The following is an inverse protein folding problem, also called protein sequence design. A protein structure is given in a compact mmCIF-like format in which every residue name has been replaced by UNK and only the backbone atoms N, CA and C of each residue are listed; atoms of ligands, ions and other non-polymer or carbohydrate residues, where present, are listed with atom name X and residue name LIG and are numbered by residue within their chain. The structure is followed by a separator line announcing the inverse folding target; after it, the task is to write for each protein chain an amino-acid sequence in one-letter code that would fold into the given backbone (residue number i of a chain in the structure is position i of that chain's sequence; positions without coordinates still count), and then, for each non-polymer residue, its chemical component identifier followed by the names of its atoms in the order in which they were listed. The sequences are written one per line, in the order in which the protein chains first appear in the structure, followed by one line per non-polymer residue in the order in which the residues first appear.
data_IF_633480621935
#
_entry.id   IF_633480621935
#
_cell.length_a   1.000
_cell.length_b   1.000
_cell.length_c   1.000
_cell.angle_alpha   90.00
_cell.angle_beta   90.00
_cell.angle_gamma   90.00
#
_symmetry.space_group_name_H-M   'P 1'
#
loop_
_entity.id
_entity.type
_entity.pdbx_description
1 polymer ?
#
# COMPACT_ATOMS: atom_id res chain seq x y z
N UNK A 1 -1.78 -4.07 0.49
CA UNK A 1 -2.82 -3.17 1.36
C UNK A 1 -3.67 -2.78 0.89
N UNK A 2 -3.90 -1.18 0.08
CA UNK A 2 -5.14 -0.87 -0.10
C UNK A 2 -5.76 -1.88 -1.26
N UNK A 3 -5.69 -2.57 -2.12
CA UNK A 3 -6.21 -3.14 -2.84
C UNK A 3 -5.45 -4.44 -3.20
N UNK A 4 -6.56 -5.72 -3.01
CA UNK A 4 -6.10 -6.57 -2.16
C UNK A 4 -6.56 -8.04 -3.09
N UNK A 5 -7.55 -7.94 -4.42
CA UNK A 5 -8.25 -8.44 -5.50
C UNK A 5 -6.93 -9.76 -5.67
N UNK A 6 -6.02 -9.64 -6.03
CA UNK A 6 -5.10 -10.22 -6.73
C UNK A 6 -4.73 -11.82 -5.84
N UNK A 7 -4.83 -11.46 -4.37
CA UNK A 7 -5.22 -12.59 -3.57
C UNK A 7 -6.36 -14.24 -3.41
N UNK A 8 -6.87 -13.66 -4.52
CA UNK A 8 -8.32 -14.42 -4.41
C UNK A 8 -7.90 -15.60 -5.62
N UNK A 9 -7.79 -14.99 -6.74
CA UNK A 9 -7.43 -15.76 -7.93
C UNK A 9 -6.31 -15.65 -8.19
N UNK A 10 -5.31 -14.52 -8.34
CA UNK A 10 -4.06 -14.32 -9.50
C UNK A 10 -2.91 -15.10 -8.38
N UNK A 11 -2.85 -14.82 -7.28
CA UNK A 11 -1.74 -15.01 -6.26
C UNK A 11 -1.97 -17.00 -6.29
N UNK A 12 -2.74 -17.87 -6.27
CA UNK A 12 -3.17 -18.76 -6.19
C UNK A 12 -2.45 -19.36 -7.91
N UNK A 13 -3.27 -18.57 -8.48
CA UNK A 13 -2.55 -19.83 -10.30
C UNK A 13 -0.73 -19.16 -10.29
N UNK A 14 -0.20 -17.83 -9.89
CA UNK A 14 1.21 -17.95 -10.06
C UNK A 14 1.73 -19.01 -9.27
N UNK A 15 1.30 -18.84 -7.94
CA UNK A 15 1.49 -20.44 -6.88
C UNK A 15 2.20 -21.41 -7.76
N UNK A 16 0.46 -21.87 -8.52
CA UNK A 16 0.46 -23.20 -8.55
C UNK A 16 1.29 -22.82 -10.45
N UNK A 17 2.05 -22.12 -10.65
CA UNK A 17 2.47 -22.15 -12.13
C UNK A 17 3.75 -21.90 -11.84
N UNK A 18 4.45 -21.74 -10.72
CA UNK A 18 5.55 -21.19 -10.57
C UNK A 18 6.40 -19.71 -10.93
N UNK A 19 5.17 -18.68 -11.32
CA UNK A 19 5.49 -17.43 -11.81
C UNK A 19 5.69 -16.65 -10.43
N UNK A 20 6.86 -15.63 -10.79
CA UNK A 20 6.43 -14.66 -9.96
C UNK A 20 6.03 -13.44 -10.26
N UNK A 21 5.11 -12.99 -9.11
CA UNK A 21 4.55 -11.22 -9.30
C UNK A 21 4.86 -10.38 -8.84
N UNK A 22 5.06 -9.45 -9.80
CA UNK A 22 5.45 -7.94 -9.73
C UNK A 22 4.20 -7.04 -9.51
N UNK A 23 4.24 -6.39 -7.97
CA UNK A 23 3.17 -5.43 -7.47
C UNK A 23 2.64 -4.00 -8.08
N UNK A 24 2.25 -3.99 -9.08
CA UNK A 24 2.08 -2.33 -9.90
C UNK A 24 1.94 -1.69 -8.58
N UNK A 25 2.15 -0.11 -8.20
CA UNK A 25 1.70 0.92 -7.38
C UNK A 25 1.42 0.18 -5.89
N UNK A 26 2.99 -0.73 -5.57
CA UNK A 26 2.88 -1.15 -4.07
C UNK A 26 2.59 -0.04 -2.42
N UNK A 27 2.94 1.16 -3.03
CA UNK A 27 2.57 2.15 -2.20
C UNK A 27 0.97 3.05 -1.85
N UNK A 28 0.04 2.30 -2.79
CA UNK A 28 -1.01 3.00 -3.51
C UNK A 28 -1.17 4.37 -3.81
N UNK A 29 -0.08 4.97 -5.15
CA UNK A 29 0.25 6.23 -5.51
C UNK A 29 0.65 7.02 -4.37
N UNK A 30 1.49 6.49 -3.21
CA UNK A 30 2.06 7.47 -2.53
C UNK A 30 1.43 7.45 -0.71
N UNK A 31 0.27 7.01 -0.88
CA UNK A 31 -0.75 6.90 0.31
C UNK A 31 -0.06 6.47 1.26
N UNK A 32 0.19 5.31 1.06
CA UNK A 32 1.13 4.39 2.34
C UNK A 32 2.21 4.80 2.86
N UNK A 33 2.86 6.41 2.37
CA UNK A 33 3.69 6.78 2.98
C UNK A 33 3.13 7.65 4.28
N UNK A 34 2.03 7.69 4.23
CA UNK A 34 1.63 8.79 5.40
C UNK A 34 1.60 10.17 5.13
N UNK A 35 1.91 10.92 3.56
CA UNK A 35 2.27 12.18 3.26
C UNK A 35 1.03 12.81 2.30
N UNK A 36 0.26 12.08 2.78
CA UNK A 36 -0.94 12.62 2.16
C UNK A 36 -1.90 12.74 3.18
N UNK A 37 -2.85 13.86 3.19
CA UNK A 37 -3.92 13.82 4.36
C UNK A 37 -5.37 14.53 3.14
N UNK A 38 -6.02 14.99 3.98
CA UNK A 38 -7.12 15.01 3.69
C UNK A 38 -7.31 16.68 3.26
N UNK A 39 -5.98 17.66 3.34
CA UNK A 39 -5.85 18.74 2.78
C UNK A 39 -4.71 19.07 2.22
N UNK A 40 -4.61 17.69 1.56
CA UNK A 40 -3.47 17.56 0.50
C UNK A 40 -4.14 17.93 -0.90
N UNK A 41 -3.51 19.00 -1.96
CA UNK A 41 -3.43 19.34 -2.87
C UNK A 41 -2.68 18.86 -3.95
N UNK A 42 -3.43 18.54 -5.33
CA UNK A 42 -2.82 17.69 -6.35
C UNK A 42 -2.52 19.09 -7.70
N UNK A 43 -1.57 19.03 -7.99
CA UNK A 43 -1.17 19.84 -9.06
C UNK A 43 -1.87 19.40 -10.74
N UNK A 44 -1.89 20.65 -11.32
CA UNK A 44 -2.69 19.61 -12.75
C UNK A 44 -1.87 18.70 -13.22
N UNK A 45 -2.41 17.73 -13.72
CA UNK A 45 -1.72 16.66 -14.44
C UNK A 45 -1.71 15.40 -13.69
N UNK A 46 -1.66 15.48 -12.33
CA UNK A 46 -1.36 14.63 -11.17
C UNK A 46 -2.62 13.56 -11.82
N UNK A 47 -2.35 12.38 -11.79
CA UNK A 47 -3.72 11.60 -11.40
C UNK A 47 -4.54 11.06 -10.59
N UNK A 48 -3.76 11.53 -9.29
CA UNK A 48 -4.76 11.87 -7.83
C UNK A 48 -5.59 12.74 -7.68
N UNK A 49 -5.11 13.71 -8.41
CA UNK A 49 -6.58 14.66 -8.35
C UNK A 49 -7.90 14.20 -9.14
N UNK A 50 -7.60 13.42 -9.96
CA UNK A 50 -8.65 12.39 -10.77
C UNK A 50 -9.53 11.75 -10.06
N UNK A 51 -8.81 10.62 -8.86
CA UNK A 51 -9.29 9.42 -8.63
C UNK A 51 -9.73 8.97 -7.30
N UNK A 52 -11.01 8.41 -7.34
CA UNK A 52 -12.14 8.96 -6.31
C UNK A 52 -11.28 8.58 -5.05
N UNK A 53 -10.46 7.56 -4.79
CA UNK A 53 -9.59 7.34 -3.97
C UNK A 53 -9.08 8.84 -3.09
N UNK A 54 -8.87 9.53 -3.91
CA UNK A 54 -8.20 10.59 -3.05
C UNK A 54 -8.92 11.89 -3.21
N UNK A 55 -10.40 11.78 -3.06
CA UNK A 55 -11.10 12.73 -2.13
C UNK A 55 -11.02 12.88 -0.73
N UNK A 56 -11.51 14.16 -0.10
CA UNK A 56 -10.54 14.77 1.19
C UNK A 56 -11.65 13.08 2.47
N UNK A 57 -13.20 12.99 1.82
CA UNK A 57 -14.31 11.74 2.52
C UNK A 57 -13.11 10.66 2.37
N UNK A 58 -12.52 10.16 1.36
CA UNK A 58 -12.10 9.10 1.21
C UNK A 58 -10.33 8.64 1.87
N UNK A 59 -9.85 10.35 1.59
CA UNK A 59 -9.05 9.64 2.48
C UNK A 59 -9.22 9.79 4.18
N UNK A 60 -9.94 10.89 4.27
CA UNK A 60 -10.04 10.62 5.75
C UNK A 60 -10.85 9.19 6.42
N UNK A 61 -11.19 8.40 5.24
CA UNK A 61 -12.18 7.38 5.53
C UNK A 61 -11.02 5.89 6.12
N UNK A 62 -9.62 5.89 4.75
CA UNK A 62 -8.74 5.56 4.86
C UNK A 62 -7.56 5.68 5.85
N UNK A 63 -7.86 6.90 6.49
CA UNK A 63 -6.54 6.90 7.86
C UNK A 63 -6.57 6.24 8.56
N UNK A 64 -7.63 5.12 8.75
CA UNK A 64 -7.88 3.72 9.78
C UNK A 64 -6.29 2.93 9.58
N UNK A 65 -6.28 2.96 8.10
CA UNK A 65 -5.10 2.05 7.59
C UNK A 65 -3.62 2.59 7.80
N UNK A 66 -3.83 3.73 7.83
CA UNK A 66 -2.51 4.36 8.13
C UNK A 66 -2.18 4.31 9.46
N UNK A 67 -2.78 4.89 10.36
CA UNK A 67 -3.31 4.83 11.86
C UNK A 67 -2.57 3.18 12.19
N UNK A 68 -2.84 1.81 11.91
CA UNK A 68 -2.28 0.62 11.76
C UNK A 68 -1.10 0.46 11.17
N UNK A 69 -0.62 1.24 10.35
CA UNK A 69 0.76 0.48 10.22
C UNK A 69 1.23 1.70 10.09
N UNK A 70 1.61 2.72 11.46
CA UNK A 70 2.24 3.71 11.89
C UNK A 70 2.54 2.98 13.05
N UNK A 71 1.62 2.61 13.66
CA UNK A 71 1.79 1.93 15.14
C UNK A 71 2.32 0.92 15.07
N UNK A 72 2.76 -0.08 13.77
CA UNK A 72 3.98 -0.88 13.69
C UNK A 72 5.37 -0.49 13.42
N UNK A 73 4.85 0.74 12.70
CA UNK A 73 6.43 1.57 12.14
C UNK A 73 7.17 2.22 13.08
N UNK A 74 6.36 2.58 14.30
CA UNK A 74 6.87 3.36 15.67
C UNK A 74 7.79 2.07 16.33
N UNK A 75 7.02 1.11 16.36
CA UNK A 75 7.77 -0.44 16.98
C UNK A 75 8.98 -0.59 16.55
N UNK A 76 8.57 -0.70 14.88
CA UNK A 76 9.90 -1.28 14.13
C UNK A 76 10.94 -0.58 13.94
N UNK A 77 10.97 0.89 14.70
CA UNK A 77 11.85 1.95 14.23
C UNK A 77 11.84 1.85 12.60
N UNK A 78 10.84 1.80 11.81
CA UNK A 78 10.38 1.99 10.63
C UNK A 78 9.75 3.14 9.91
N UNK A 79 9.44 3.48 8.66
CA UNK A 79 8.70 3.93 8.21
C UNK A 79 7.09 3.11 7.80
N UNK A 80 6.36 4.02 7.88
CA UNK A 80 4.78 3.65 7.09
C UNK A 80 5.01 3.23 5.78
N UNK A 81 5.61 3.47 4.80
CA UNK A 81 6.09 2.79 3.12
C UNK A 81 6.91 1.60 3.48
N UNK A 82 7.71 1.77 4.82
CA UNK A 82 9.06 0.60 5.08
C UNK A 82 7.78 -1.04 5.57
N UNK A 83 6.77 -0.79 6.19
CA UNK A 83 5.96 -1.72 6.84
C UNK A 83 4.94 -2.14 5.74
N UNK A 84 4.86 -1.31 4.69
CA UNK A 84 3.90 -2.06 3.59
C UNK A 84 4.70 -2.30 2.46
N UNK A 85 5.98 -1.96 2.46
CA UNK A 85 6.85 -3.15 1.40
C UNK A 85 6.70 -4.41 1.84
N UNK A 86 7.76 -3.75 3.60
CA UNK A 86 7.50 -5.27 4.47
C UNK A 86 6.47 -6.48 4.08
N UNK A 87 5.54 -5.79 4.69
CA UNK A 87 4.24 -6.77 4.28
C UNK A 87 3.91 -7.64 2.83
N UNK A 88 4.00 -6.60 1.81
CA UNK A 88 3.84 -7.25 0.33
C UNK A 88 5.05 -8.49 0.33
N UNK A 89 6.36 -8.07 0.56
CA UNK A 89 7.49 -9.18 0.49
C UNK A 89 7.22 -10.29 1.53
N UNK A 90 6.66 -10.45 2.46
CA UNK A 90 6.36 -11.36 3.23
C UNK A 90 4.93 -12.31 2.62
N UNK A 91 4.43 -11.62 1.84
CA UNK A 91 3.35 -12.77 1.73
C UNK A 91 3.59 -13.61 0.47
N UNK A 92 4.28 -13.97 -0.04
CA UNK A 92 5.69 -15.05 -0.86
C UNK A 92 6.76 -14.66 -1.22
N UNK A 93 7.16 -15.26 -1.31
CA UNK A 93 9.08 -15.22 -1.72
C UNK A 93 9.59 -15.00 -3.01
N UNK A 94 8.09 -15.24 -4.18
CA UNK A 94 8.64 -14.73 -5.55
C UNK A 94 7.57 -13.70 -5.66
N UNK A 95 7.04 -12.36 -4.44
CA UNK A 95 7.01 -11.50 -4.81
C UNK A 95 7.36 -10.48 -4.85
N UNK A 96 8.03 -9.54 -6.00
CA UNK A 96 8.67 -8.30 -5.72
C UNK A 96 8.40 -6.90 -6.20
N UNK A 97 7.94 -6.38 -5.30
CA UNK A 97 7.22 -4.72 -5.17
C UNK A 97 8.32 -3.74 -6.02
N UNK A 98 7.72 -3.10 -6.88
CA UNK A 98 8.50 -2.35 -7.67
C UNK A 98 7.97 -0.74 -7.10
N UNK A 99 8.69 -0.30 -5.96
CA UNK A 99 8.47 1.26 -5.48
C UNK A 99 9.10 2.27 -6.74
N UNK A 100 8.10 3.00 -7.41
CA UNK A 100 9.05 3.89 -7.89
C UNK A 100 9.75 5.32 -6.84
N UNK A 101 10.29 5.67 -7.18
CA UNK A 101 11.40 7.25 -6.62
C UNK A 101 11.33 8.12 -8.02
N UNK A 102 11.79 9.11 -7.43
CA UNK A 102 13.24 9.84 -8.11
C UNK A 102 14.18 10.81 -7.16
N UNK A 103 13.71 9.92 -6.07
CA UNK A 103 14.94 10.87 -5.04
C UNK A 103 15.64 9.76 -4.36
N UNK A 104 16.95 10.15 -4.23
CA UNK A 104 18.05 8.67 -3.60
C UNK A 104 17.59 8.62 -2.46
N UNK A 105 17.30 9.57 -1.59
CA UNK A 105 17.06 9.10 -0.06
C UNK A 105 15.71 8.62 0.10
N UNK A 106 14.37 8.60 -1.10
CA UNK A 106 13.37 7.83 -1.37
C UNK A 106 13.96 6.30 -1.66
N UNK A 107 14.43 5.74 -2.46
CA UNK A 107 15.48 4.64 -2.67
C UNK A 107 16.00 4.01 -1.36
N UNK A 108 16.74 4.52 -1.13
CA UNK A 108 17.50 4.33 0.27
C UNK A 108 16.12 3.72 1.13
N UNK A 109 15.64 4.80 1.76
CA UNK A 109 13.68 4.20 2.40
C UNK A 109 13.36 3.17 1.97
N UNK A 110 13.15 3.03 0.68
CA UNK A 110 12.41 1.63 0.22
C UNK A 110 13.78 0.51 0.01
N UNK A 111 14.51 0.47 -0.14
CA UNK A 111 15.93 -0.89 0.00
C UNK A 111 15.43 -1.18 1.46
N UNK A 112 15.53 -0.27 2.33
CA UNK A 112 15.19 -0.75 3.54
C UNK A 112 14.46 -1.37 4.31
N UNK A 113 13.48 -1.50 3.20
CA UNK A 113 11.96 -2.66 3.75
C UNK A 113 12.33 -3.59 4.10
N UNK A 114 13.44 -4.33 3.05
CA UNK A 114 13.80 -5.68 3.15
C UNK A 114 14.50 -5.92 4.61
N UNK A 115 14.87 -5.14 5.52
CA UNK A 115 15.55 -5.33 6.28
C UNK A 115 14.39 -5.54 7.75
N UNK A 116 13.56 -5.12 7.31
CA UNK A 116 12.02 -5.23 8.40
C UNK A 116 11.57 -6.18 8.94
N UNK A 117 11.60 -6.95 9.42
CA UNK A 117 11.09 -8.53 9.79
C UNK A 117 9.87 -8.44 10.29
N UNK A 118 8.64 -8.91 9.84
CA UNK A 118 7.34 -8.63 10.38
C UNK A 118 7.23 -10.41 11.25
N UNK A 119 7.05 -10.77 12.37
CA UNK A 119 7.27 -11.61 12.72
C UNK A 119 5.73 -12.17 12.48
N UNK A 120 5.91 -13.89 12.69
CA UNK A 120 4.31 -14.48 12.43
C UNK A 120 2.82 -13.77 12.92
N UNK A 121 2.98 -13.48 14.55
CA UNK A 121 2.01 -12.85 15.04
C UNK A 121 1.75 -11.37 14.14
N UNK A 122 2.48 -10.60 14.30
CA UNK A 122 2.48 -9.38 13.85
C UNK A 122 2.20 -9.27 12.37
N UNK A 123 2.40 -10.45 11.38
CA UNK A 123 1.70 -10.79 10.06
C UNK A 123 0.45 -10.98 9.76
N UNK A 124 0.19 -12.25 11.29
CA UNK A 124 -1.28 -12.42 10.84
C UNK A 124 -2.95 -11.55 11.51
N UNK A 125 -1.66 -10.17 12.98
CA UNK A 125 -2.34 -9.53 13.29
C UNK A 125 -2.68 -8.56 11.80
N UNK A 126 -2.18 -8.28 11.61
CA UNK A 126 -2.47 -7.49 9.96
C UNK A 126 -3.07 -8.09 9.05
N UNK A 127 -3.23 -9.29 8.27
CA UNK A 127 -3.97 -9.53 8.05
C UNK A 127 -5.34 -9.43 8.17
N UNK A 128 -5.21 -10.17 9.29
CA UNK A 128 -6.52 -10.11 9.86
C UNK A 128 -7.44 -8.89 10.13
N UNK A 129 -6.37 -7.28 11.01
CA UNK A 129 -7.09 -6.40 10.35
C UNK A 129 -7.34 -5.78 9.21
N UNK A 130 -6.44 -6.24 8.94
CA UNK A 130 -6.75 -5.22 7.15
C UNK A 130 -8.14 -6.32 6.38
N UNK A 131 -8.26 -7.20 6.63
CA UNK A 131 -9.34 -7.89 6.18
C UNK A 131 -10.66 -7.11 6.87
N UNK A 132 -10.41 -6.63 7.48
CA UNK A 132 -11.75 -6.05 8.83
C UNK A 132 -12.36 -4.06 7.96
N UNK A 133 -11.10 -3.82 7.35
CA UNK A 133 -11.12 -2.11 6.75
C UNK A 133 -11.29 -2.12 5.41
N UNK A 134 -12.50 -1.54 5.16
CA UNK A 134 -12.89 -1.41 3.97
C UNK A 134 -12.59 0.10 3.29
N UNK A 135 -11.61 -0.16 2.34
CA UNK A 135 -10.84 0.83 1.67
C UNK A 135 -11.94 1.57 0.62
N UNK A 136 -12.03 2.91 0.86
CA UNK A 136 -13.20 4.19 0.36
C UNK A 136 -11.95 4.49 -0.95
N UNK A 137 -13.03 4.85 -1.55
CA UNK A 137 -12.78 5.11 -2.99
C UNK A 137 -11.45 3.72 -4.15
N UNK A 138 -12.04 4.06 -5.28
CA UNK A 138 -11.57 3.37 -6.17
C UNK A 138 -9.96 3.60 -6.70
N UNK A 139 -9.49 2.26 -7.25
CA UNK A 139 -8.38 1.93 -7.16
C UNK A 139 -7.98 2.80 -8.77
N UNK A 140 -8.79 2.82 -9.71
CA UNK A 140 -8.80 2.97 -11.50
C UNK A 140 -9.95 4.41 -11.56
N UNK A 141 -11.26 4.09 -11.30
CA UNK A 141 -12.30 4.90 -11.31
C UNK A 141 -12.03 6.35 -10.99
N UNK A 142 -12.33 7.11 -12.26
CA UNK A 142 -11.94 8.64 -11.97
C UNK A 142 -13.62 9.04 -11.06
N UNK A 143 -13.18 10.69 -10.75
CA UNK A 143 -14.35 10.96 -10.01
C UNK A 143 -14.99 11.75 -11.34
N UNK A 144 -15.30 11.69 -12.45
CA UNK A 144 -16.65 11.82 -13.63
C UNK A 144 -16.97 10.34 -14.16
N UNK A 145 -16.23 9.32 -13.59
CA UNK A 145 -17.13 8.01 -13.90
C UNK A 145 -18.27 7.73 -13.03
N UNK A 146 -18.52 8.57 -12.18
CA UNK A 146 -19.54 7.98 -11.39
C UNK A 146 -21.16 8.79 -11.24
N UNK A 147 -20.67 8.78 -12.43
CA UNK A 147 -22.70 9.08 -13.38
C UNK A 147 -23.12 8.27 -14.10
#
# INVERSE_FOLDING_TARGET
MMWRTPEEEVLPTLEGLGIGFVPFSPLGNGFLTGKIDKNTTFGEGDIRSILTRFLSENIDANQVLLDLIGKIAETKNATPAQIALAWILAQKPWIIPIPGTRKLERLEENIAAADVELTEEELAMLNETLSKIKIAGSRINRVKDDY
#
